data_IF_017557860147
#
_entry.id   IF_017557860147
#
_cell.length_a   1.000
_cell.length_b   1.000
_cell.length_c   1.000
_cell.angle_alpha   90.00
_cell.angle_beta   90.00
_cell.angle_gamma   90.00
#
_symmetry.space_group_name_H-M   'P 1'
#
loop_
_entity.id
_entity.type
_entity.pdbx_description
1 polymer ?
#
# COMPACT_ATOMS: atom_id res chain seq x y z
N UNK A 1 -5.62 16.38 7.44
CA UNK A 1 -4.22 16.41 7.27
C UNK A 1 -3.69 17.49 7.61
N UNK A 2 -2.39 17.43 8.00
CA UNK A 2 -1.79 18.76 8.87
C UNK A 2 -1.79 19.92 8.15
N UNK A 3 -1.77 21.02 8.39
CA UNK A 3 -1.62 22.46 7.89
C UNK A 3 -0.45 22.54 7.51
N UNK A 4 0.53 21.99 8.18
CA UNK A 4 2.12 22.28 7.70
C UNK A 4 2.62 20.87 6.50
N UNK A 5 1.85 20.14 6.33
CA UNK A 5 2.30 19.11 5.11
C UNK A 5 2.79 17.83 6.03
N UNK A 6 3.39 16.71 5.33
CA UNK A 6 3.81 15.67 6.24
C UNK A 6 4.87 15.24 5.11
N UNK A 7 6.13 15.42 5.88
CA UNK A 7 7.67 14.54 5.26
C UNK A 7 7.00 13.38 4.30
N UNK A 8 7.53 13.37 3.28
CA UNK A 8 7.20 12.24 2.39
C UNK A 8 8.33 10.96 2.81
N UNK A 9 7.84 9.78 3.11
CA UNK A 9 8.54 8.70 3.28
C UNK A 9 9.52 8.08 1.87
N UNK A 10 10.97 8.28 2.11
CA UNK A 10 11.88 7.76 1.15
C UNK A 10 11.14 6.29 0.52
N UNK A 11 11.21 6.30 -1.07
CA UNK A 11 10.56 5.34 -1.98
C UNK A 11 11.51 3.64 -1.07
N UNK A 12 12.61 3.84 -0.60
CA UNK A 12 13.52 2.49 -0.24
C UNK A 12 12.82 2.25 1.21
N UNK A 13 11.59 2.68 1.99
CA UNK A 13 11.00 2.25 2.70
C UNK A 13 9.69 1.82 2.65
N UNK A 14 9.40 2.14 1.44
CA UNK A 14 7.90 1.33 1.15
C UNK A 14 8.13 0.47 0.24
N UNK A 15 7.05 -0.51 1.10
CA UNK A 15 6.78 -1.97 0.26
C UNK A 15 6.40 -2.04 -1.49
N UNK A 16 7.20 -2.34 -2.23
CA UNK A 16 7.26 -2.56 -3.86
C UNK A 16 6.13 -3.23 -4.42
N UNK A 17 5.68 -3.19 -5.09
CA UNK A 17 4.11 -3.41 -5.78
C UNK A 17 4.19 -5.04 -5.65
N UNK A 18 5.32 -5.78 -5.66
CA UNK A 18 5.51 -6.99 -5.88
C UNK A 18 5.22 -8.12 -4.12
N UNK A 19 6.13 -7.13 -3.51
CA UNK A 19 5.81 -7.29 -2.05
C UNK A 19 4.84 -7.50 -1.39
N UNK A 20 4.10 -6.46 -2.02
CA UNK A 20 2.27 -5.94 -1.84
C UNK A 20 1.89 -7.57 -2.21
N UNK A 21 1.50 -7.74 -2.96
CA UNK A 21 0.81 -8.97 -3.75
C UNK A 21 1.47 -10.12 -3.05
N UNK A 22 2.77 -10.52 -2.83
CA UNK A 22 3.30 -11.51 -2.42
C UNK A 22 2.44 -11.38 -1.18
N UNK A 23 2.42 -10.35 -0.05
CA UNK A 23 1.95 -10.36 1.46
C UNK A 23 0.04 -10.70 1.01
N UNK A 24 -0.52 -10.26 0.31
CA UNK A 24 -1.48 -10.53 0.29
C UNK A 24 -2.46 -11.94 -0.57
N UNK A 25 -1.38 -12.51 -1.46
CA UNK A 25 -1.67 -14.06 -1.58
C UNK A 25 -1.29 -15.08 -0.31
N UNK A 26 0.08 -14.58 0.37
CA UNK A 26 -0.22 -15.19 1.66
C UNK A 26 -1.38 -15.24 2.88
N UNK A 27 -1.59 -14.17 2.91
CA UNK A 27 -3.02 -13.41 4.00
C UNK A 27 -3.94 -13.80 2.96
N UNK A 28 -4.47 -14.32 1.93
CA UNK A 28 -5.37 -14.91 1.04
C UNK A 28 -5.88 -16.21 1.47
N UNK A 29 -4.59 -17.28 1.07
CA UNK A 29 -4.27 -18.49 1.70
C UNK A 29 -4.36 -19.00 3.09
N UNK A 30 -4.17 -17.84 3.74
CA UNK A 30 -4.52 -17.55 5.68
C UNK A 30 -5.98 -17.89 6.12
N UNK A 31 -6.81 -17.26 4.49
CA UNK A 31 -8.30 -17.22 5.22
C UNK A 31 -9.15 -15.56 5.09
N UNK A 32 -7.86 -14.80 4.97
CA UNK A 32 -8.56 -13.56 4.68
C UNK A 32 -9.58 -13.24 3.43
N UNK A 33 -10.29 -12.55 3.53
CA UNK A 33 -11.62 -11.83 2.76
C UNK A 33 -11.44 -10.82 1.89
N UNK A 34 -10.64 -10.28 2.54
CA UNK A 34 -10.87 -8.50 2.55
C UNK A 34 -9.61 -8.15 2.47
N UNK A 35 -9.26 -7.31 1.75
CA UNK A 35 -7.92 -6.22 1.85
C UNK A 35 -8.26 -4.61 2.02
N UNK A 36 -7.80 -4.02 2.66
CA UNK A 36 -8.15 -2.83 2.36
C UNK A 36 -7.18 -1.77 2.06
N UNK A 37 -6.71 -1.14 0.94
CA UNK A 37 -6.02 -0.13 0.59
C UNK A 37 -6.13 1.23 1.63
N UNK A 38 -5.13 1.72 2.43
CA UNK A 38 -5.19 2.83 3.46
C UNK A 38 -3.89 3.76 3.30
N UNK A 39 -3.45 4.37 4.01
CA UNK A 39 -2.35 5.65 4.07
C UNK A 39 -2.69 6.83 4.22
N UNK A 40 -1.76 8.04 3.60
CA UNK A 40 -2.54 9.41 3.85
C UNK A 40 -3.93 9.37 2.39
N UNK A 41 -3.30 9.48 1.68
CA UNK A 41 -4.86 9.35 0.15
C UNK A 41 -4.09 8.06 -0.42
N UNK A 42 -4.54 6.88 -0.84
CA UNK A 42 -4.15 6.12 -1.49
C UNK A 42 -4.26 6.32 -2.95
N UNK A 43 -4.74 7.00 -3.69
CA UNK A 43 -4.82 7.08 -5.01
C UNK A 43 -3.72 8.25 -5.39
N UNK A 44 -2.52 8.84 -4.18
CA UNK A 44 -1.31 9.70 -4.43
C UNK A 44 -0.13 8.48 -4.66
N UNK A 45 -0.09 7.17 -4.63
CA UNK A 45 0.61 6.19 -4.99
C UNK A 45 0.52 5.89 -6.37
N UNK A 46 1.89 5.87 -7.25
CA UNK A 46 1.76 5.88 -8.20
C UNK A 46 1.70 4.10 -9.48
N UNK A 47 1.84 3.45 -8.45
CA UNK A 47 1.32 1.84 -8.23
C UNK A 47 0.06 1.20 -8.21
N UNK A 48 -0.90 2.15 -7.83
CA UNK A 48 -1.80 1.57 -7.41
C UNK A 48 -2.55 0.78 -8.25
N UNK A 49 -2.58 1.02 -9.33
CA UNK A 49 -3.73 0.17 -10.41
C UNK A 49 -3.07 -1.15 -10.64
N UNK A 50 -1.78 -1.36 -10.32
CA UNK A 50 -1.30 -2.86 -10.25
C UNK A 50 -1.02 -3.02 -9.16
N UNK A 51 -1.63 -3.00 -8.06
CA UNK A 51 -2.22 -2.96 -6.50
C UNK A 51 -3.51 -3.96 -6.79
N UNK A 52 -4.63 -3.40 -7.65
CA UNK A 52 -5.69 -3.96 -7.75
C UNK A 52 -6.30 -4.41 -8.39
#
# INVERSE_FOLDING_TARGET
MPAEGVKLTKNDKILQTDEILRLARLFVKQGVRKIRLTGGEPTVRKDIVDII
#
